data_IF_177148745690
#
_entry.id   IF_177148745690
#
_cell.length_a   1.000
_cell.length_b   1.000
_cell.length_c   1.000
_cell.angle_alpha   90.00
_cell.angle_beta   90.00
_cell.angle_gamma   90.00
#
_symmetry.space_group_name_H-M   'P 1'
#
loop_
_entity.id
_entity.type
_entity.pdbx_description
1 polymer ?
#
# COMPACT_ATOMS: atom_id res chain seq x y z
N UNK A 1 12.10 2.93 -12.26
CA UNK A 1 10.99 3.71 -11.93
C UNK A 1 10.63 2.97 -10.46
N UNK A 2 10.31 3.39 -9.60
CA UNK A 2 9.81 2.74 -8.11
C UNK A 2 8.25 3.23 -7.99
N UNK A 3 7.69 1.15 -8.20
CA UNK A 3 6.26 1.47 -8.11
C UNK A 3 5.91 1.93 -6.75
N UNK A 4 4.81 2.50 -6.93
CA UNK A 4 4.15 2.68 -5.65
C UNK A 4 2.61 2.12 -5.18
N UNK A 5 2.24 1.98 -3.80
CA UNK A 5 1.24 1.39 -3.18
C UNK A 5 0.11 2.65 -3.12
N UNK A 6 -0.98 2.44 -3.90
CA UNK A 6 -2.22 3.51 -2.84
C UNK A 6 -2.65 2.42 -2.52
N UNK A 7 -2.83 3.16 -1.00
CA UNK A 7 -3.50 1.87 -0.19
C UNK A 7 -5.04 2.90 0.59
N UNK A 8 -5.85 2.71 0.38
CA UNK A 8 -6.84 2.60 0.92
C UNK A 8 -7.19 1.86 2.99
N UNK A 9 -7.11 2.86 4.10
CA UNK A 9 -6.71 2.85 5.44
C UNK A 9 -8.01 3.30 6.13
N UNK A 10 -7.97 2.57 7.31
CA UNK A 10 -9.23 3.18 8.43
C UNK A 10 -8.43 4.29 8.50
N UNK A 11 -8.70 5.36 8.10
CA UNK A 11 -8.37 6.61 8.86
C UNK A 11 -9.61 7.87 8.66
N UNK A 12 -9.48 8.56 9.91
CA UNK A 12 -10.60 9.71 9.49
C UNK A 12 -10.71 10.95 8.34
N UNK A 13 -9.82 10.85 7.54
CA UNK A 13 -9.39 11.60 6.49
C UNK A 13 -10.14 10.32 5.28
N UNK A 14 -10.98 10.88 4.20
CA UNK A 14 -11.16 10.40 3.35
C UNK A 14 -9.99 10.30 1.54
N UNK A 15 -9.89 9.68 1.19
CA UNK A 15 -8.41 9.32 0.39
C UNK A 15 -7.43 7.79 0.71
N UNK A 16 -6.40 7.76 -0.77
CA UNK A 16 -5.84 6.88 -0.64
C UNK A 16 -4.50 7.71 -0.21
N UNK A 17 -3.61 6.57 0.52
CA UNK A 17 -2.18 6.84 0.78
C UNK A 17 -1.43 6.32 0.67
N UNK A 18 0.02 7.06 -0.21
CA UNK A 18 0.66 6.34 -1.17
C UNK A 18 2.24 6.14 0.05
N UNK A 19 2.49 4.88 -0.59
CA UNK A 19 3.47 3.70 -0.11
C UNK A 19 4.16 3.15 -0.96
N UNK A 20 5.90 2.54 -0.49
CA UNK A 20 5.97 2.32 -1.46
C UNK A 20 6.56 0.63 -0.77
N UNK A 21 6.42 -0.17 -1.77
CA UNK A 21 6.74 -1.63 -1.08
C UNK A 21 7.49 -2.46 -0.37
N UNK A 22 7.00 -3.68 0.02
CA UNK A 22 8.07 -3.92 1.29
C UNK A 22 9.59 -4.47 0.66
N UNK A 23 10.64 -3.62 1.60
CA UNK A 23 11.68 -4.26 0.69
C UNK A 23 12.33 -5.39 0.06
N UNK A 24 11.61 -6.50 0.61
CA UNK A 24 11.71 -7.96 0.44
C UNK A 24 10.65 -8.27 -0.82
N UNK A 25 9.96 -7.92 -1.24
CA UNK A 25 8.43 -8.48 -1.58
C UNK A 25 9.12 -8.33 -2.95
N UNK A 26 8.79 -8.97 -3.85
CA UNK A 26 9.20 -9.13 -5.65
C UNK A 26 7.63 -7.94 -5.78
N UNK A 27 7.67 -7.26 -7.03
CA UNK A 27 6.49 -6.22 -7.37
C UNK A 27 5.29 -6.92 -7.95
N UNK A 28 5.45 -8.02 -8.54
CA UNK A 28 4.65 -9.12 -9.14
C UNK A 28 3.90 -10.07 -8.41
N UNK A 29 4.15 -9.98 -7.00
CA UNK A 29 3.39 -10.20 -5.76
C UNK A 29 2.59 -9.58 -5.14
N UNK A 30 2.43 -8.13 -5.62
CA UNK A 30 1.50 -7.40 -5.27
C UNK A 30 0.21 -7.19 -6.32
N UNK A 31 -1.01 -7.43 -5.47
CA UNK A 31 -2.21 -7.27 -6.66
C UNK A 31 -3.19 -6.08 -5.93
N UNK A 32 -3.52 -5.48 -6.56
CA UNK A 32 -5.29 -5.18 -5.92
C UNK A 32 -5.92 -5.80 -5.13
N UNK A 33 -6.53 -5.54 -3.97
CA UNK A 33 -7.60 -6.12 -3.09
C UNK A 33 -6.66 -6.97 -2.22
N UNK A 34 -5.64 -7.06 -2.12
CA UNK A 34 -4.49 -7.48 -0.49
C UNK A 34 -4.35 -6.59 0.57
N UNK A 35 -4.67 -7.33 1.61
CA UNK A 35 -3.68 -6.50 2.73
C UNK A 35 -2.55 -6.35 2.89
N UNK A 36 -2.02 -5.16 3.27
CA UNK A 36 -1.11 -4.95 3.85
C UNK A 36 -0.59 -4.18 5.56
N UNK A 37 -0.20 -4.21 5.99
CA UNK A 37 0.32 -3.87 7.38
C UNK A 37 1.39 -2.48 7.19
N UNK A 38 0.77 -1.15 7.17
CA UNK A 38 1.72 -0.38 6.78
C UNK A 38 2.00 0.90 8.18
N UNK A 39 3.04 1.05 8.20
CA UNK A 39 2.94 2.54 9.24
C UNK A 39 2.11 3.43 8.87
N UNK A 40 1.56 4.00 10.03
CA UNK A 40 0.63 5.30 10.46
C UNK A 40 0.77 6.16 11.25
N UNK A 41 1.41 7.10 11.31
CA UNK A 41 1.64 7.76 12.08
C UNK A 41 2.91 7.01 13.63
N UNK A 42 2.77 6.93 14.39
CA UNK A 42 3.43 6.19 15.71
C UNK A 42 2.66 4.53 15.72
N UNK A 43 1.70 4.18 14.94
CA UNK A 43 0.95 3.08 14.88
C UNK A 43 1.13 2.60 13.88
N UNK A 44 0.62 0.84 13.74
CA UNK A 44 0.32 0.58 12.18
C UNK A 44 -1.00 0.34 11.87
N UNK A 45 -0.89 0.39 10.62
CA UNK A 45 -2.81 -0.30 9.99
C UNK A 45 -2.21 -1.64 9.15
N UNK A 46 -3.37 -2.15 9.44
CA UNK A 46 -3.88 -2.93 8.03
C UNK A 46 -5.15 -2.40 7.14
N UNK A 47 -4.24 -1.83 6.18
CA UNK A 47 -4.75 -1.15 4.79
C UNK A 47 -4.74 -2.23 3.62
N UNK A 48 -5.84 -1.70 2.94
CA UNK A 48 -6.34 -2.71 1.53
C UNK A 48 -5.64 -1.74 0.52
N UNK A 49 -4.49 -2.52 -0.62
CA UNK A 49 -3.68 -2.21 -1.58
C UNK A 49 -5.24 -2.05 -3.11
N UNK A 50 -5.40 -0.74 -3.13
CA UNK A 50 -6.57 -0.18 -4.63
C UNK A 50 -6.16 -0.28 -6.05
N UNK A 51 -4.31 0.26 -5.95
CA UNK A 51 -4.34 0.19 -7.00
C UNK A 51 -2.47 0.38 -6.78
N UNK A 52 -1.92 -0.18 -7.94
CA UNK A 52 -0.37 0.03 -8.40
C UNK A 52 -0.18 1.39 -9.21
N UNK A 53 0.80 2.18 -8.64
CA UNK A 53 1.09 3.06 -9.63
C UNK A 53 2.75 3.61 -9.72
N UNK A 54 2.80 4.11 -10.85
CA UNK A 54 4.62 4.59 -11.10
C UNK A 54 4.54 6.20 -10.99
N UNK A 55 3.32 6.76 -10.61
CA UNK A 55 3.47 8.17 -10.13
C UNK A 55 2.85 8.51 -9.08
N UNK A 56 3.15 9.82 -8.33
CA UNK A 56 3.16 10.20 -7.00
C UNK A 56 3.67 11.04 -6.76
N UNK A 57 2.20 12.59 -6.11
CA UNK A 57 2.63 13.80 -6.21
C UNK A 57 3.44 14.13 -4.22
N UNK A 58 3.36 12.54 -3.82
CA UNK A 58 3.98 12.61 -2.37
C UNK A 58 5.49 13.05 -2.69
N UNK A 59 5.85 13.82 -1.76
CA UNK A 59 7.49 13.98 -1.95
C UNK A 59 8.29 12.46 -1.41
N UNK A 60 9.15 12.22 -2.13
CA UNK A 60 9.71 10.81 -1.85
C UNK A 60 10.60 10.58 0.01
N UNK A 61 10.90 11.78 0.14
CA UNK A 61 11.45 11.12 1.55
C UNK A 61 9.96 11.05 3.03
N UNK A 62 8.50 11.27 2.60
CA UNK A 62 7.92 11.26 3.39
C UNK A 62 6.86 9.76 2.95
N UNK A 63 7.15 9.13 1.62
CA UNK A 63 6.90 8.11 1.19
C UNK A 63 7.69 6.90 2.55
N UNK A 64 6.69 6.03 2.75
CA UNK A 64 7.02 5.33 4.14
C UNK A 64 6.63 4.01 2.91
N UNK A 65 7.79 2.66 3.73
CA UNK A 65 7.41 1.28 2.79
C UNK A 65 6.73 0.72 3.69
N UNK A 66 5.71 -0.10 3.17
CA UNK A 66 4.66 -1.18 3.76
C UNK A 66 5.45 -2.18 4.89
N UNK A 67 5.27 -2.77 5.86
CA UNK A 67 5.86 -3.48 6.73
C UNK A 67 5.73 -5.07 6.20
N UNK A 68 4.49 -5.24 5.84
CA UNK A 68 4.13 -6.80 5.47
C UNK A 68 2.70 -6.66 4.30
N UNK A 69 2.87 -7.89 3.53
CA UNK A 69 1.66 -8.65 3.14
C UNK A 69 1.18 -9.21 4.10
N UNK A 70 -0.27 -9.47 4.32
CA UNK A 70 -1.01 -10.14 4.81
C UNK A 70 -1.36 -11.01 4.36
N UNK A 71 -2.23 -11.01 3.38
CA UNK A 71 -3.00 -11.85 2.10
C UNK A 71 -2.12 -12.31 0.89
N UNK A 72 -1.57 -13.47 0.35
CA UNK A 72 -1.24 -13.74 -0.54
C UNK A 72 -1.93 -13.41 -2.06
N UNK A 73 -3.14 -13.57 -1.48
CA UNK A 73 -4.34 -13.64 -2.77
C UNK A 73 -5.19 -12.15 -1.97
N UNK A 74 -5.85 -11.62 -3.24
CA UNK A 74 -6.83 -10.48 -3.38
C UNK A 74 -8.03 -11.15 -2.58
N UNK A 75 -8.60 -10.81 -1.30
CA UNK A 75 -9.54 -10.39 -0.78
C UNK A 75 -10.79 -10.01 -1.34
N UNK A 76 -10.70 -9.20 -2.55
CA UNK A 76 -12.22 -8.58 -3.23
C UNK A 76 -11.66 -9.30 -4.76
N UNK A 77 -12.64 -9.61 -5.11
CA UNK A 77 -12.53 -9.34 -7.16
C UNK A 77 -12.30 -8.27 -7.56
N UNK A 78 -12.25 -8.00 -8.58
CA UNK A 78 -11.35 -7.03 -9.25
C UNK A 78 -13.50 -7.47 -10.61
N UNK A 79 -13.89 -6.59 -10.34
CA UNK A 79 -15.14 -7.04 -11.03
C UNK A 79 -15.60 -5.69 -11.94
#
# INVERSE_FOLDING_TARGET
MSIILRMALPAPVYGLFDYLPPDKLHKDKLVPGQRLLVPFGRTERCGMLVELSNHTSVPRHQLRAAHKLLDEAPLISQE
#
